data_IF_891128451579
#
_entry.id   IF_891128451579
#
_cell.length_a   1.000
_cell.length_b   1.000
_cell.length_c   1.000
_cell.angle_alpha   90.00
_cell.angle_beta   90.00
_cell.angle_gamma   90.00
#
_symmetry.space_group_name_H-M   'P 1'
#
loop_
_entity.id
_entity.type
_entity.pdbx_description
1 polymer ?
#
# COMPACT_ATOMS: atom_id res chain seq x y z
N UNK A 1 3.19 1.67 14.28
CA UNK A 1 2.53 2.27 13.26
C UNK A 1 1.45 1.29 13.17
N UNK A 2 0.48 1.31 12.56
CA UNK A 2 -0.85 0.19 12.65
C UNK A 2 -0.35 -0.95 11.52
N UNK A 3 -0.09 -2.15 11.74
CA UNK A 3 0.14 -2.86 10.26
C UNK A 3 -1.38 -3.73 10.16
N UNK A 4 -0.90 -3.58 8.78
CA UNK A 4 -1.99 -4.46 8.11
C UNK A 4 -2.69 -5.56 8.57
N UNK A 5 -1.92 -6.53 8.90
CA UNK A 5 -2.46 -8.17 9.41
C UNK A 5 -0.97 -8.17 10.79
N UNK A 6 -1.50 -9.66 11.43
CA UNK A 6 -0.25 -9.85 12.51
C UNK A 6 0.86 -10.34 11.83
N UNK A 7 2.06 -10.09 12.33
CA UNK A 7 3.26 -10.22 12.31
C UNK A 7 3.79 -11.73 11.80
N UNK A 8 3.09 -12.80 12.79
CA UNK A 8 3.61 -13.93 12.19
C UNK A 8 2.94 -14.48 10.23
N UNK A 9 1.89 -13.77 10.40
CA UNK A 9 1.82 -13.86 8.95
C UNK A 9 2.69 -13.26 8.00
N UNK A 10 3.81 -12.27 8.00
CA UNK A 10 4.62 -11.30 7.45
C UNK A 10 5.35 -12.31 6.35
N UNK A 11 6.21 -13.18 7.39
CA UNK A 11 7.08 -14.07 6.25
C UNK A 11 6.50 -14.67 5.26
N UNK A 12 4.95 -15.41 5.60
CA UNK A 12 4.88 -15.76 4.52
C UNK A 12 4.05 -15.13 3.34
N UNK A 13 3.63 -14.14 3.95
CA UNK A 13 2.56 -12.64 2.60
C UNK A 13 4.02 -12.12 1.90
N UNK A 14 5.41 -12.11 2.36
CA UNK A 14 6.16 -11.64 1.76
C UNK A 14 6.86 -12.73 0.79
N UNK A 15 7.05 -14.00 0.83
CA UNK A 15 7.35 -14.81 -0.18
C UNK A 15 6.00 -15.47 -0.90
N UNK A 16 4.91 -15.34 -0.81
CA UNK A 16 3.53 -15.50 -1.18
C UNK A 16 3.86 -14.44 -2.58
N UNK A 17 3.68 -13.02 -2.42
CA UNK A 17 4.05 -12.24 -3.14
C UNK A 17 4.72 -12.11 -3.91
N UNK A 18 6.07 -12.42 -3.64
CA UNK A 18 7.41 -12.24 -4.58
C UNK A 18 7.37 -13.84 -5.15
N UNK A 19 7.08 -14.72 -4.63
CA UNK A 19 6.70 -15.59 -5.96
C UNK A 19 5.82 -15.58 -6.42
N UNK A 20 5.16 -15.30 -6.45
CA UNK A 20 3.72 -14.57 -6.99
C UNK A 20 4.29 -13.45 -8.87
N UNK A 21 4.92 -12.27 -8.15
CA UNK A 21 5.56 -11.68 -9.55
C UNK A 21 6.97 -12.61 -9.92
N UNK A 22 7.82 -13.34 -9.46
CA UNK A 22 8.75 -14.11 -9.98
C UNK A 22 8.23 -14.99 -11.22
N UNK A 23 7.36 -15.71 -10.83
CA UNK A 23 6.33 -17.00 -11.96
C UNK A 23 5.95 -16.27 -13.05
N UNK A 24 4.88 -15.34 -12.48
CA UNK A 24 4.08 -14.64 -13.68
C UNK A 24 4.81 -13.74 -14.55
N UNK A 25 6.27 -13.22 -14.34
CA UNK A 25 7.25 -12.51 -15.16
C UNK A 25 8.67 -13.45 -15.86
N UNK A 26 8.76 -13.99 -14.83
CA UNK A 26 10.00 -15.22 -15.07
C UNK A 26 9.83 -16.17 -15.92
N UNK A 27 8.66 -16.69 -15.51
CA UNK A 27 7.98 -18.00 -16.00
C UNK A 27 6.88 -18.25 -16.82
N UNK A 28 6.24 -17.13 -16.89
CA UNK A 28 4.99 -17.06 -17.83
C UNK A 28 5.37 -16.08 -18.70
N UNK A 29 6.29 -14.89 -18.68
CA UNK A 29 7.08 -13.85 -19.80
C UNK A 29 5.86 -12.96 -19.88
N UNK A 30 4.92 -12.31 -18.90
CA UNK A 30 4.17 -11.30 -18.78
C UNK A 30 5.10 -10.38 -18.15
N UNK A 31 4.84 -9.14 -19.29
CA UNK A 31 5.49 -7.46 -17.97
C UNK A 31 5.47 -7.50 -16.54
N UNK A 32 6.11 -7.28 -16.13
CA UNK A 32 5.73 -6.51 -14.27
C UNK A 32 4.54 -5.59 -13.88
N UNK A 33 4.20 -4.93 -15.37
CA UNK A 33 3.05 -3.74 -15.18
C UNK A 33 1.74 -4.38 -15.63
N UNK A 34 2.19 -5.87 -16.01
CA UNK A 34 1.08 -5.96 -16.82
C UNK A 34 0.37 -7.03 -15.46
N UNK A 35 1.22 -8.05 -14.90
CA UNK A 35 0.95 -8.63 -14.04
C UNK A 35 0.41 -7.84 -12.48
N UNK A 36 1.26 -6.71 -12.31
CA UNK A 36 0.68 -6.44 -11.21
C UNK A 36 -0.61 -5.19 -11.34
N UNK A 37 -0.92 -4.90 -12.73
CA UNK A 37 -1.88 -4.28 -12.42
C UNK A 37 -3.66 -5.68 -12.71
N UNK A 38 -2.94 -6.62 -13.08
CA UNK A 38 -4.03 -7.51 -12.70
C UNK A 38 -4.34 -8.30 -11.27
N UNK A 39 -2.94 -8.26 -10.55
CA UNK A 39 -2.77 -8.21 -9.07
C UNK A 39 -3.90 -7.46 -8.70
N UNK A 40 -3.67 -5.53 -8.89
CA UNK A 40 -4.25 -4.79 -8.13
C UNK A 40 -5.81 -4.33 -8.42
N UNK A 41 -6.10 -5.21 -9.95
CA UNK A 41 -7.73 -5.66 -10.25
C UNK A 41 -8.50 -6.67 -9.45
N UNK A 42 -7.59 -7.57 -9.02
CA UNK A 42 -7.85 -8.99 -8.28
C UNK A 42 -8.49 -8.95 -7.40
N UNK A 43 -9.58 -9.64 -6.73
CA UNK A 43 -10.40 -9.56 -5.46
C UNK A 43 -9.31 -10.03 -4.08
N UNK A 44 -8.45 -10.92 -5.22
CA UNK A 44 -7.21 -11.86 -4.18
C UNK A 44 -6.46 -10.69 -3.73
N UNK A 45 -6.12 -9.33 -4.13
CA UNK A 45 -5.32 -8.25 -3.59
C UNK A 45 -5.74 -7.54 -2.43
N UNK A 46 -7.20 -7.36 -2.52
CA UNK A 46 -8.03 -6.72 -1.47
C UNK A 46 -7.86 -7.98 -0.01
N UNK A 47 -8.10 -8.85 -0.51
CA UNK A 47 -7.62 -10.03 0.46
C UNK A 47 -6.33 -10.24 1.64
N UNK A 48 -5.69 -10.19 0.07
CA UNK A 48 -4.00 -9.82 0.43
C UNK A 48 -3.91 -8.67 1.83
N UNK A 49 -4.40 -7.28 1.60
CA UNK A 49 -3.73 -6.32 1.98
C UNK A 49 -4.65 -5.97 3.31
N UNK A 50 -5.55 -6.97 3.56
CA UNK A 50 -6.73 -6.68 4.78
C UNK A 50 -6.38 -8.62 5.61
N UNK A 51 -5.01 -8.67 5.21
CA UNK A 51 -4.58 -10.22 6.08
C UNK A 51 -5.51 -11.01 6.09
N UNK A 52 -6.08 -11.78 4.88
CA UNK A 52 -6.68 -13.05 4.74
C UNK A 52 -6.08 -14.13 4.85
N UNK A 53 -5.89 -14.75 6.30
CA UNK A 53 -5.04 -15.89 5.95
C UNK A 53 -4.66 -16.84 5.12
N UNK A 54 -5.94 -17.48 4.30
CA UNK A 54 -6.25 -17.96 3.17
C UNK A 54 -5.12 -18.09 1.94
N UNK A 55 -5.10 -16.33 1.76
CA UNK A 55 -4.09 -15.71 0.43
C UNK A 55 -2.53 -15.90 1.44
N UNK A 56 -2.20 -15.12 2.94
CA UNK A 56 -1.16 -14.58 3.45
C UNK A 56 -0.59 -15.97 3.24
N UNK A 57 -1.22 -16.90 4.00
CA UNK A 57 -0.39 -18.31 4.61
C UNK A 57 -1.14 -19.59 3.92
N UNK A 58 -2.29 -20.06 3.21
CA UNK A 58 -3.31 -20.87 2.82
C UNK A 58 -3.18 -21.47 1.63
N UNK A 59 -2.58 -20.68 0.91
CA UNK A 59 -1.78 -20.69 -0.48
C UNK A 59 -0.03 -20.43 -0.32
N UNK A 60 0.16 -20.91 -2.04
CA UNK A 60 1.78 -20.68 -2.26
C UNK A 60 1.37 -19.67 -3.17
N UNK A 61 2.60 -18.85 -3.44
CA UNK A 61 2.89 -17.81 -4.35
C UNK A 61 2.38 -18.36 -5.92
N UNK A 62 2.44 -19.57 -6.23
CA UNK A 62 2.08 -19.98 -7.54
C UNK A 62 0.47 -20.17 -7.74
N UNK A 63 -0.10 -20.67 -6.73
CA UNK A 63 -1.62 -20.69 -6.64
C UNK A 63 -1.68 -19.21 -6.77
N UNK A 64 -1.63 -18.13 -5.82
CA UNK A 64 -1.91 -16.92 -5.54
C UNK A 64 -1.76 -16.36 -6.96
N UNK A 65 -0.49 -16.67 -8.07
CA UNK A 65 -0.72 -16.09 -9.26
C UNK A 65 -2.05 -16.82 -10.25
N UNK A 66 -2.16 -18.45 -9.93
CA UNK A 66 -2.97 -18.78 -10.72
C UNK A 66 -4.62 -18.51 -10.70
N UNK A 67 -4.97 -17.74 -9.43
CA UNK A 67 -5.82 -16.98 -8.92
C UNK A 67 -6.08 -15.97 -9.50
N UNK A 68 -4.72 -15.05 -9.64
CA UNK A 68 -4.71 -13.48 -10.14
C UNK A 68 -5.41 -13.62 -11.37
N UNK A 69 -4.73 -14.66 -12.08
CA UNK A 69 -5.15 -14.90 -14.08
C UNK A 69 -6.46 -15.49 -13.94
N UNK A 70 -7.11 -16.54 -12.99
CA UNK A 70 -8.38 -16.44 -13.26
C UNK A 70 -9.53 -15.64 -13.05
N UNK A 71 -8.87 -14.80 -12.28
CA UNK A 71 -10.02 -13.22 -11.77
C UNK A 71 -9.68 -12.13 -12.93
N UNK A 72 -8.60 -12.22 -13.38
CA UNK A 72 -8.51 -11.73 -15.06
C UNK A 72 -9.05 -11.96 -15.87
N UNK A 73 -9.36 -13.05 -16.05
CA UNK A 73 -9.95 -14.22 -17.71
C UNK A 73 -9.09 -13.88 -18.15
N UNK A 74 -7.87 -14.66 -17.97
CA UNK A 74 -6.57 -14.83 -18.58
C UNK A 74 -6.59 -16.50 -18.50
N UNK A 75 -6.08 -17.34 -19.52
CA UNK A 75 -5.73 -18.69 -19.25
C UNK A 75 -4.70 -19.15 -18.25
N UNK A 76 -4.45 -20.36 -17.87
CA UNK A 76 -3.97 -20.46 -16.40
C UNK A 76 -2.80 -21.81 -17.60
N UNK A 77 -1.40 -21.08 -17.72
CA UNK A 77 -1.04 -22.02 -18.42
C UNK A 77 0.04 -23.39 -17.26
N UNK A 78 -0.20 -24.00 -17.84
CA UNK A 78 0.48 -25.36 -17.43
C UNK A 78 1.81 -25.62 -17.95
N UNK A 79 2.58 -24.23 -16.72
CA UNK A 79 3.94 -24.35 -16.53
C UNK A 79 4.47 -24.30 -15.08
N UNK A 80 5.63 -25.52 -15.64
CA UNK A 80 6.22 -26.11 -14.15
C UNK A 80 6.92 -24.45 -13.57
N UNK A 81 6.96 -24.06 -12.29
CA UNK A 81 7.59 -22.95 -11.99
C UNK A 81 8.94 -23.48 -11.44
N UNK A 82 9.80 -22.62 -11.81
CA UNK A 82 11.47 -22.67 -11.94
C UNK A 82 11.80 -22.45 -10.39
N UNK A 83 12.83 -22.95 -10.00
CA UNK A 83 13.05 -22.11 -8.55
C UNK A 83 14.87 -22.10 -8.69
N UNK A 84 14.85 -20.59 -9.39
CA UNK A 84 16.34 -20.37 -9.52
C UNK A 84 16.81 -20.33 -8.00
N UNK A 85 18.29 -20.30 -7.57
CA UNK A 85 18.86 -20.44 -6.38
C UNK A 85 18.70 -19.10 -6.29
N UNK A 86 18.75 -17.88 -6.94
CA UNK A 86 19.37 -16.28 -6.96
C UNK A 86 17.82 -15.76 -7.04
N UNK A 87 17.33 -14.80 -5.98
CA UNK A 87 15.95 -14.28 -5.96
C UNK A 87 16.48 -13.11 -7.52
N UNK A 88 15.38 -13.49 -7.87
CA UNK A 88 15.04 -12.42 -9.23
C UNK A 88 14.74 -11.34 -8.25
N UNK A 89 14.97 -9.96 -9.45
CA UNK A 89 14.60 -8.50 -9.27
C UNK A 89 13.05 -8.44 -8.94
N UNK A 90 12.02 -9.48 -9.62
CA UNK A 90 10.91 -9.36 -9.69
C UNK A 90 10.41 -10.04 -8.01
N UNK A 91 10.95 -11.26 -7.79
CA UNK A 91 10.95 -11.24 -6.39
C UNK A 91 11.56 -10.47 -5.47
N UNK A 92 12.51 -10.04 -5.51
CA UNK A 92 12.56 -9.29 -4.28
C UNK A 92 11.76 -7.92 -4.48
N UNK A 93 10.93 -7.43 -5.83
CA UNK A 93 10.17 -6.38 -5.32
C UNK A 93 8.79 -7.03 -4.66
N UNK A 94 8.67 -8.01 -5.02
CA UNK A 94 7.01 -8.65 -4.39
C UNK A 94 7.21 -8.57 -2.90
N UNK A 95 8.43 -9.10 -2.77
CA UNK A 95 9.02 -9.35 -1.03
C UNK A 95 9.27 -7.97 -0.30
N UNK A 96 9.49 -6.82 -1.00
CA UNK A 96 9.40 -5.76 -0.43
C UNK A 96 8.24 -4.95 -0.22
N UNK A 97 7.93 -4.95 -1.32
CA UNK A 97 5.79 -4.24 -1.43
C UNK A 97 5.25 -5.11 -0.34
N UNK A 98 5.35 -6.55 -0.34
CA UNK A 98 4.68 -7.33 0.75
C UNK A 98 4.70 -6.44 2.38
N UNK A 99 6.36 -5.93 2.54
CA UNK A 99 6.51 -5.86 4.14
C UNK A 99 6.04 -4.24 3.71
N UNK A 100 6.01 -3.32 2.83
CA UNK A 100 5.40 -1.74 2.78
C UNK A 100 4.43 -1.66 2.94
N UNK A 101 3.60 -3.03 2.42
CA UNK A 101 2.13 -2.81 2.41
C UNK A 101 2.11 -3.66 3.72
N UNK A 102 2.48 -4.29 4.24
CA UNK A 102 1.85 -4.78 5.86
C UNK A 102 2.44 -3.63 6.88
N UNK A 103 3.87 -2.77 6.81
CA UNK A 103 4.35 -1.89 8.01
C UNK A 103 3.51 -0.50 8.08
N UNK A 104 2.77 0.20 6.65
CA UNK A 104 2.11 1.13 6.29
C UNK A 104 0.47 1.03 6.89
N UNK A 105 0.08 -0.50 6.21
CA UNK A 105 -1.65 -0.50 6.07
C UNK A 105 -2.20 0.16 4.76
N UNK A 106 -1.32 0.79 4.10
CA UNK A 106 -1.67 1.17 2.78
C UNK A 106 -2.13 -0.02 1.91
N UNK A 107 -3.19 0.19 1.54
CA UNK A 107 -3.82 -0.81 -0.03
C UNK A 107 -2.51 -0.64 -1.13
N UNK A 108 -2.75 -1.54 -1.72
CA UNK A 108 -1.54 -1.93 -3.02
C UNK A 108 -1.88 -0.52 -3.98
N UNK A 109 -2.91 -0.62 -4.20
CA UNK A 109 -3.71 0.59 -5.37
C UNK A 109 -3.04 2.06 -4.79
N UNK A 110 -2.87 2.36 -3.61
CA UNK A 110 -2.47 3.94 -2.59
C UNK A 110 -1.08 3.22 -3.14
N UNK A 111 -0.19 2.56 -3.04
CA UNK A 111 1.24 2.39 -2.82
C UNK A 111 1.62 2.42 -4.62
N UNK A 112 0.64 1.83 -5.68
CA UNK A 112 1.19 2.15 -7.05
C UNK A 112 0.80 3.56 -7.24
N UNK A 113 -0.22 4.18 -6.77
CA UNK A 113 -0.19 5.46 -7.26
C UNK A 113 0.79 6.59 -6.54
N UNK A 114 1.54 6.20 -5.73
CA UNK A 114 2.70 6.96 -5.61
C UNK A 114 3.92 6.38 -5.50
N UNK A 115 4.05 5.41 -5.99
CA UNK A 115 5.09 4.96 -6.91
C UNK A 115 4.96 3.48 -7.71
N UNK A 116 5.02 4.00 -8.80
CA UNK A 116 4.91 2.61 -9.88
C UNK A 116 6.13 2.05 -9.88
N UNK A 117 5.06 0.81 -9.99
CA UNK A 117 5.81 -0.99 -9.51
C UNK A 117 7.18 -0.91 -10.40
N UNK A 118 7.19 -0.32 -11.76
CA UNK A 118 8.26 -0.03 -12.34
C UNK A 118 9.68 0.54 -11.69
N UNK A 119 9.15 1.92 -11.07
CA UNK A 119 10.22 2.29 -10.36
C UNK A 119 10.31 1.16 -8.85
N UNK A 120 10.01 0.97 -8.02
CA UNK A 120 10.17 -0.07 -7.19
C UNK A 120 10.89 -1.02 -7.38
N UNK A 121 10.68 -1.63 -8.52
CA UNK A 121 11.53 -2.50 -9.23
C UNK A 121 12.81 -2.36 -9.12
N UNK A 122 13.45 -0.60 -9.70
CA UNK A 122 14.66 0.05 -9.56
C UNK A 122 15.29 0.03 -8.51
N UNK A 123 14.64 -0.42 -7.30
CA UNK A 123 15.03 -0.02 -6.08
C UNK A 123 16.17 -0.76 -5.56
N UNK A 124 15.69 -2.34 -6.50
CA UNK A 124 16.27 -3.90 -6.13
C UNK A 124 17.82 -3.08 -6.38
N UNK A 125 18.36 -2.88 -7.02
CA UNK A 125 20.39 -2.66 -7.11
C UNK A 125 20.79 -1.94 -5.78
N UNK A 126 20.33 -0.77 -5.62
CA UNK A 126 20.99 -0.20 -4.64
C UNK A 126 20.28 -0.92 -3.19
N UNK A 127 18.60 -1.51 -2.73
CA UNK A 127 18.48 -1.25 -1.74
C UNK A 127 18.45 -3.19 -1.63
N UNK A 128 18.76 -3.89 -2.22
CA UNK A 128 18.54 -5.72 -2.25
C UNK A 128 19.28 -6.16 -1.11
N UNK A 129 20.66 -5.36 -0.86
CA UNK A 129 21.50 -6.26 0.12
C UNK A 129 21.07 -5.49 1.37
N UNK A 130 20.35 -4.30 1.59
CA UNK A 130 20.32 -3.48 2.62
C UNK A 130 19.39 -4.32 3.38
N UNK A 131 19.21 -3.47 4.72
CA UNK A 131 18.39 -3.88 5.46
C UNK A 131 16.77 -3.05 5.10
N UNK A 132 15.87 -3.74 5.04
CA UNK A 132 14.82 -3.57 4.69
C UNK A 132 13.67 -2.36 5.20
N UNK A 133 14.04 -1.60 6.37
CA UNK A 133 13.97 -0.57 6.67
C UNK A 133 14.90 0.53 5.98
N UNK A 134 16.14 0.91 5.62
CA UNK A 134 16.27 1.75 4.01
C UNK A 134 15.25 1.58 3.14
N UNK A 135 14.93 0.65 2.65
CA UNK A 135 13.52 0.25 1.58
C UNK A 135 12.52 1.61 1.88
N UNK A 136 12.14 0.68 2.84
CA UNK A 136 10.75 1.70 3.86
C UNK A 136 11.32 3.33 3.82
N UNK A 137 12.06 3.85 4.37
CA UNK A 137 12.43 5.09 4.61
C UNK A 137 12.33 6.02 3.44
N UNK A 138 13.02 4.94 1.90
CA UNK A 138 13.00 5.13 0.73
C UNK A 138 11.41 5.55 0.22
N UNK A 139 11.04 4.44 0.58
CA UNK A 139 9.40 4.36 -0.16
C UNK A 139 8.74 5.73 0.33
N UNK A 140 8.91 5.92 1.75
CA UNK A 140 8.22 6.84 2.93
C UNK A 140 8.45 8.11 1.90
N UNK A 141 9.74 8.58 1.61
CA UNK A 141 10.31 9.71 0.80
C UNK A 141 9.08 10.27 -0.37
N UNK A 142 9.68 8.86 -1.25
CA UNK A 142 8.76 9.24 -2.87
C UNK A 142 7.16 9.14 -2.49
N UNK A 143 6.51 8.20 -1.24
CA UNK A 143 5.25 8.73 -1.34
C UNK A 143 4.78 9.74 -0.90
N UNK A 144 5.64 10.69 0.25
CA UNK A 144 5.44 12.25 0.47
C UNK A 144 5.73 12.89 -0.63
N UNK A 145 6.81 12.98 -1.54
CA UNK A 145 6.67 13.63 -2.43
C UNK A 145 5.87 13.27 -3.32
N UNK A 146 5.04 12.37 -3.56
CA UNK A 146 3.84 11.63 -4.51
C UNK A 146 2.50 12.96 -4.08
N UNK A 147 2.44 12.71 -2.77
CA UNK A 147 0.95 13.62 -1.78
C UNK A 147 1.49 14.18 -1.03
N UNK A 148 2.40 15.77 -1.22
CA UNK A 148 2.47 16.51 -0.53
C UNK A 148 1.83 17.05 0.77
N UNK A 149 0.58 16.95 0.70
CA UNK A 149 -0.80 17.78 1.34
C UNK A 149 -1.00 16.23 2.42
N UNK A 150 -2.02 16.78 3.36
CA UNK A 150 -2.17 15.73 4.13
C UNK A 150 -3.62 15.18 3.77
N UNK A 151 -4.22 14.32 3.89
CA UNK A 151 -5.35 13.51 3.36
C UNK A 151 -6.40 14.05 3.81
N UNK A 152 -6.57 14.85 5.45
CA UNK A 152 -7.49 15.81 5.81
C UNK A 152 -8.09 17.17 4.28
N UNK A 153 -6.37 17.54 3.99
CA UNK A 153 -6.47 18.34 2.83
C UNK A 153 -7.07 18.04 1.80
N UNK A 154 -6.37 16.76 1.09
CA UNK A 154 -6.92 16.58 -0.27
C UNK A 154 -8.37 15.91 -0.32
N UNK A 155 -8.80 15.26 1.00
CA UNK A 155 -10.47 15.45 0.59
C UNK A 155 -11.90 16.42 1.34
N UNK A 156 -10.97 17.32 1.83
CA UNK A 156 -11.64 18.75 1.97
C UNK A 156 -11.62 19.53 0.55
N UNK A 157 -10.50 19.27 -0.40
CA UNK A 157 -10.28 20.28 -1.65
C UNK A 157 -11.35 19.28 -2.39
N UNK A 158 -11.25 18.12 -2.19
CA UNK A 158 -12.17 16.86 -3.16
C UNK A 158 -13.45 17.77 -3.16
N UNK A 159 -13.65 17.42 -2.33
CA UNK A 159 -15.17 17.55 -1.41
C UNK A 159 -15.70 19.55 -1.73
N UNK A 160 -14.82 20.21 -2.55
CA UNK A 160 -14.73 21.43 -3.02
C UNK A 160 -15.30 22.34 -1.14
N UNK A 161 -14.76 21.82 -0.05
CA UNK A 161 -15.09 22.81 0.84
C UNK A 161 -13.90 23.65 1.23
N UNK A 162 -13.90 25.41 1.40
CA UNK A 162 -12.93 25.83 2.59
C UNK A 162 -12.35 24.99 3.56
N UNK A 163 -11.49 26.26 4.19
CA UNK A 163 -11.03 25.34 6.16
C UNK A 163 -12.62 25.79 6.64
N UNK A 164 -12.84 27.42 6.17
CA UNK A 164 -13.96 27.52 7.05
C UNK A 164 -15.43 26.91 7.13
N UNK A 165 -15.70 26.68 5.49
CA UNK A 165 -16.95 25.53 5.61
C UNK A 165 -16.74 24.28 6.57
N UNK A 166 -15.90 23.82 5.73
CA UNK A 166 -15.55 22.39 7.03
C UNK A 166 -15.76 22.98 8.67
N UNK A 167 -14.75 23.72 8.96
CA UNK A 167 -14.94 23.86 10.31
C UNK A 167 -16.34 24.38 10.72
N UNK A 168 -17.31 25.41 10.24
CA UNK A 168 -18.33 25.61 10.31
C UNK A 168 -19.90 24.22 10.46
N UNK A 169 -19.38 23.24 9.69
CA UNK A 169 -20.20 21.97 9.41
C UNK A 169 -19.42 21.03 10.11
N UNK A 170 -18.74 21.30 10.42
CA UNK A 170 -18.33 19.97 11.47
C UNK A 170 -18.25 20.31 13.09
N UNK A 171 -18.77 22.18 13.24
CA UNK A 171 -18.47 22.18 14.39
C UNK A 171 -17.26 22.11 15.33
N UNK A 172 -16.10 22.09 14.77
CA UNK A 172 -14.24 21.84 14.48
C UNK A 172 -14.03 23.36 14.17
N UNK A 173 -13.38 24.00 15.78
CA UNK A 173 -12.36 25.45 15.84
C UNK A 173 -11.69 25.62 14.34
N UNK A 174 -11.64 26.54 13.51
CA UNK A 174 -11.29 26.76 11.83
C UNK A 174 -9.68 26.51 12.42
N UNK A 175 -8.84 27.12 14.01
CA UNK A 175 -7.29 27.09 13.55
C UNK A 175 -6.92 25.58 14.09
N UNK A 176 -8.31 24.54 14.66
CA UNK A 176 -8.11 23.02 14.75
C UNK A 176 -7.57 22.51 12.73
N UNK A 177 -8.90 22.68 12.25
CA UNK A 177 -8.85 22.15 10.74
C UNK A 177 -7.06 22.66 10.54
N UNK A 178 -6.92 24.12 10.52
CA UNK A 178 -5.30 24.63 10.07
C UNK A 178 -4.49 23.56 10.88
N UNK A 179 -4.07 23.25 12.26
CA UNK A 179 -3.43 22.46 12.93
C UNK A 179 -2.99 21.22 12.10
N UNK A 180 -4.29 20.52 11.39
CA UNK A 180 -4.44 18.64 11.22
C UNK A 180 -3.73 19.41 9.46
N UNK A 181 -4.14 19.83 9.06
CA UNK A 181 -3.57 20.11 7.68
C UNK A 181 -2.20 20.54 7.54
N UNK A 182 -1.73 21.52 8.20
CA UNK A 182 0.04 21.44 8.03
C UNK A 182 0.57 20.72 9.58
N UNK A 183 -0.20 19.87 9.88
CA UNK A 183 1.14 18.51 10.62
C UNK A 183 1.38 19.11 11.64
N UNK A 184 0.53 20.27 12.25
CA UNK A 184 0.89 21.01 13.62
C UNK A 184 0.36 19.70 14.65
N UNK A 185 -0.88 19.46 14.77
CA UNK A 185 -1.59 18.37 15.33
C UNK A 185 -1.57 16.87 14.59
N UNK A 186 -1.25 15.81 15.15
CA UNK A 186 -1.20 14.97 14.75
C UNK A 186 -2.99 14.38 14.48
N UNK A 187 -3.38 14.21 13.18
CA UNK A 187 -4.85 14.17 12.73
C UNK A 187 -5.00 12.33 13.94
N UNK A 188 -3.98 11.31 13.78
CA UNK A 188 -4.22 10.24 13.86
C UNK A 188 -4.19 9.78 15.79
N UNK A 189 -4.58 10.94 16.01
CA UNK A 189 -4.33 11.44 17.66
C UNK A 189 -5.49 12.41 17.92
N UNK A 190 -6.68 12.85 17.36
CA UNK A 190 -8.08 13.30 17.68
C UNK A 190 -8.28 12.44 17.62
N UNK A 191 -9.92 12.99 18.81
CA UNK A 191 -10.85 12.37 19.70
C UNK A 191 -11.63 11.44 18.24
N UNK A 192 -12.10 10.45 18.26
CA UNK A 192 -13.25 9.61 17.80
C UNK A 192 -14.02 10.64 17.28
N UNK A 193 -14.50 10.98 17.90
CA UNK A 193 -15.91 12.09 17.73
C UNK A 193 -15.30 13.01 16.40
N UNK A 194 -14.11 13.60 16.64
CA UNK A 194 -13.80 14.49 15.71
C UNK A 194 -13.91 13.82 14.25
N UNK A 195 -12.94 12.79 14.51
CA UNK A 195 -12.63 11.89 12.81
C UNK A 195 -14.42 11.49 12.56
N UNK A 196 -15.01 11.03 13.04
CA UNK A 196 -16.70 10.94 12.76
C UNK A 196 -16.91 12.19 12.31
N UNK A 197 -17.19 13.19 12.91
CA UNK A 197 -17.68 14.60 12.10
C UNK A 197 -16.80 14.81 11.10
N UNK A 198 -15.77 14.52 10.94
CA UNK A 198 -14.74 15.24 9.64
C UNK A 198 -15.38 14.06 8.21
N UNK A 199 -15.31 12.94 8.68
CA UNK A 199 -15.53 11.87 7.67
C UNK A 199 -16.89 11.88 7.72
N UNK A 200 -18.36 12.00 8.34
CA UNK A 200 -19.51 12.22 7.83
C UNK A 200 -19.36 13.60 6.69
N UNK A 201 -19.12 14.50 7.11
CA UNK A 201 -19.15 15.68 6.39
C UNK A 201 -18.14 15.89 4.84
N UNK A 202 -17.27 15.39 4.69
CA UNK A 202 -16.07 15.25 3.46
C UNK A 202 -16.93 13.34 2.59
N UNK A 203 -17.96 12.77 3.52
CA UNK A 203 -18.37 11.48 3.03
C UNK A 203 -17.14 10.23 2.64
N UNK A 204 -16.26 10.25 3.34
CA UNK A 204 -15.23 9.36 3.51
C UNK A 204 -15.31 8.69 5.16
N UNK A 205 -14.70 7.89 4.97
CA UNK A 205 -14.10 6.98 5.68
C UNK A 205 -13.42 7.52 7.10
N UNK A 206 -13.12 6.89 8.21
CA UNK A 206 -12.09 7.16 8.89
C UNK A 206 -11.09 6.70 8.69
N UNK A 207 -10.80 6.14 8.47
CA UNK A 207 -9.59 5.03 7.56
C UNK A 207 -8.71 5.85 6.40
N UNK A 208 -9.90 6.68 5.93
CA UNK A 208 -9.44 7.44 4.55
C UNK A 208 -8.45 9.37 5.84
N UNK A 209 -9.15 9.33 6.44
CA UNK A 209 -8.06 10.50 7.24
C UNK A 209 -7.10 10.79 7.66
N UNK A 210 -6.94 9.25 8.10
CA UNK A 210 -5.49 8.95 8.86
C UNK A 210 -4.43 8.77 7.90
N UNK A 211 -3.13 9.38 8.84
CA UNK A 211 -1.88 9.66 8.10
C UNK A 211 -0.93 8.08 8.47
N UNK A 212 -1.23 6.88 7.21
CA UNK A 212 -0.55 5.89 7.59
C UNK A 212 0.62 6.01 7.54
N UNK A 213 1.35 6.67 6.63
CA UNK A 213 3.04 6.89 6.39
C UNK A 213 3.35 7.73 7.34
N UNK A 214 4.45 7.72 8.09
CA UNK A 214 4.54 8.33 8.71
C UNK A 214 5.55 9.60 8.44
N UNK A 215 5.51 11.12 8.89
CA UNK A 215 6.36 12.57 7.99
C UNK A 215 7.50 11.85 8.46
N UNK A 216 8.57 11.64 7.95
CA UNK A 216 10.11 11.49 8.98
C UNK A 216 10.28 13.00 9.27
N UNK A 217 10.43 13.06 10.58
CA UNK A 217 11.46 14.40 10.56
C UNK A 217 12.85 14.64 10.24
N UNK A 218 12.95 15.13 9.20
CA UNK A 218 14.07 16.01 8.54
C UNK A 218 14.85 16.69 9.38
N UNK A 219 15.88 15.98 10.13
CA UNK A 219 16.65 16.02 11.08
C UNK A 219 17.30 17.32 10.58
#
# INVERSE_FOLDING_TARGET
MIHAYDKSYLSSAQKNLARMLDYMVNDLKHSLETVWQWFLMSKTSHRFERGDCSVLSGMSGVELARMVLQESGQSIPDIRPSYACDRSPEYWTGWAIAYYQWDTGLHFDEIERAVHISDIRLLYTPYHEMDIRQFVDKMNELYHDSSPDTNLKALRTLSGFTQAELAEQTNIPLRTIQQYEQRQKNINKAQAETLLRLSRVLNCSVEDLMEKVPITDSV
#
